data_IF_136971943836
#
_entry.id   IF_136971943836
#
_cell.length_a   1.000
_cell.length_b   1.000
_cell.length_c   1.000
_cell.angle_alpha   90.00
_cell.angle_beta   90.00
_cell.angle_gamma   90.00
#
_symmetry.space_group_name_H-M   'P 1'
#
loop_
_entity.id
_entity.type
_entity.pdbx_description
1 polymer ?
#
# COMPACT_ATOMS: atom_id res chain seq x y z
N UNK A 1 45.83 17.26 -23.49
CA UNK A 1 45.23 16.98 -21.69
C UNK A 1 44.28 16.37 -21.72
N UNK A 2 44.17 15.13 -22.23
CA UNK A 2 43.02 14.11 -22.26
C UNK A 2 42.48 13.45 -20.71
N UNK A 3 43.33 13.43 -19.63
CA UNK A 3 43.11 12.79 -18.33
C UNK A 3 41.68 13.73 -17.32
N UNK A 4 41.38 14.94 -18.17
CA UNK A 4 40.05 15.33 -17.51
C UNK A 4 38.64 14.49 -17.64
N UNK A 5 38.52 13.98 -19.06
CA UNK A 5 37.49 13.16 -19.30
C UNK A 5 37.32 12.17 -18.66
N UNK A 6 37.91 11.34 -18.12
CA UNK A 6 37.53 10.12 -17.09
C UNK A 6 37.49 9.69 -15.89
N UNK A 7 37.23 11.42 -15.57
CA UNK A 7 37.16 11.10 -13.92
C UNK A 7 35.43 11.15 -13.85
N UNK A 8 34.66 11.52 -14.97
CA UNK A 8 33.16 11.77 -14.90
C UNK A 8 32.50 10.67 -14.92
N UNK A 9 33.04 9.43 -15.51
CA UNK A 9 32.54 8.00 -15.31
C UNK A 9 32.23 7.21 -14.00
N UNK A 10 32.61 7.80 -12.75
CA UNK A 10 32.68 7.35 -10.85
C UNK A 10 31.31 8.31 -10.72
N UNK A 11 30.15 8.28 -11.57
CA UNK A 11 28.64 8.65 -10.63
C UNK A 11 28.76 7.17 -10.03
N UNK A 12 29.04 6.72 -8.20
CA UNK A 12 28.27 5.96 -8.12
C UNK A 12 27.27 6.21 -7.86
N UNK A 13 26.41 5.10 -8.45
CA UNK A 13 24.56 5.35 -8.19
C UNK A 13 24.56 5.20 -6.54
N UNK A 14 24.45 5.86 -5.90
CA UNK A 14 24.09 6.26 -4.70
C UNK A 14 22.83 6.13 -4.58
N UNK A 15 22.20 4.52 -4.93
CA UNK A 15 20.64 4.29 -5.16
C UNK A 15 20.52 3.37 -5.53
N UNK A 16 19.49 2.27 -5.13
CA UNK A 16 19.29 0.81 -5.90
C UNK A 16 18.66 0.30 -4.79
N UNK A 17 18.09 -1.22 -4.80
CA UNK A 17 17.71 -2.19 -4.00
C UNK A 17 18.20 -2.34 -2.94
N UNK A 18 19.66 -2.67 -3.15
CA UNK A 18 20.48 -2.98 -1.77
C UNK A 18 20.51 -1.51 -0.28
N UNK A 19 20.89 -0.74 -1.07
CA UNK A 19 20.33 0.77 -0.25
C UNK A 19 19.19 0.49 0.44
N UNK A 20 17.98 0.58 -0.49
CA UNK A 20 16.66 0.25 0.52
C UNK A 20 16.59 -0.51 1.08
N UNK A 21 17.04 -2.14 1.20
CA UNK A 21 17.14 -2.96 1.80
C UNK A 21 17.87 -2.70 3.41
N UNK A 22 19.36 -1.97 3.10
CA UNK A 22 19.84 -1.70 4.44
C UNK A 22 19.25 -1.01 4.95
N UNK A 23 18.74 0.48 4.84
CA UNK A 23 17.70 1.41 5.23
C UNK A 23 16.36 0.28 6.08
N UNK A 24 15.79 -0.60 5.46
CA UNK A 24 14.66 -1.78 6.23
C UNK A 24 15.53 -2.54 7.08
N UNK A 25 16.66 -3.13 6.94
CA UNK A 25 18.01 -3.76 8.38
C UNK A 25 17.92 -2.95 8.91
N UNK A 26 18.66 -1.90 8.87
CA UNK A 26 18.87 -0.66 9.99
C UNK A 26 17.54 -0.49 10.71
N UNK A 27 16.48 -0.32 10.83
CA UNK A 27 15.05 -0.09 11.53
C UNK A 27 15.12 -1.46 11.97
N UNK A 28 15.03 -2.94 11.31
CA UNK A 28 14.48 -3.77 11.67
C UNK A 28 15.62 -3.93 13.03
N UNK A 29 16.67 -3.67 12.68
CA UNK A 29 17.85 -4.09 13.81
C UNK A 29 17.75 -3.07 15.29
N UNK A 30 17.43 -1.96 14.67
CA UNK A 30 16.85 -1.52 16.33
C UNK A 30 15.50 -1.65 16.70
N UNK A 31 14.86 -1.98 16.11
CA UNK A 31 13.98 -2.94 16.71
C UNK A 31 14.12 -3.87 17.43
N UNK A 32 14.81 -5.11 16.91
CA UNK A 32 15.34 -6.41 17.55
C UNK A 32 16.07 -5.85 18.79
N UNK A 33 16.83 -4.78 18.85
CA UNK A 33 18.00 -4.32 20.16
C UNK A 33 17.35 -3.63 21.08
N UNK A 34 16.20 -3.18 21.28
CA UNK A 34 15.41 -2.82 21.95
C UNK A 34 13.41 -3.23 22.78
N UNK A 35 13.26 -4.67 22.48
CA UNK A 35 12.17 -5.22 22.18
C UNK A 35 11.41 -4.59 23.55
N UNK A 36 11.77 -4.32 24.75
CA UNK A 36 11.43 -3.29 25.86
C UNK A 36 11.18 -2.31 25.96
N UNK A 37 12.10 -1.20 25.76
CA UNK A 37 12.03 0.04 25.93
C UNK A 37 10.75 0.64 25.13
N UNK A 38 10.95 0.26 23.51
CA UNK A 38 9.45 0.71 22.78
C UNK A 38 8.10 0.95 23.59
N UNK A 39 7.88 -0.37 24.65
CA UNK A 39 6.61 0.13 25.74
C UNK A 39 6.72 1.03 26.34
N UNK A 40 7.73 1.06 26.96
CA UNK A 40 7.44 1.61 28.17
C UNK A 40 7.37 3.31 28.51
N UNK A 41 7.35 3.69 27.22
CA UNK A 41 7.13 5.39 26.99
C UNK A 41 5.84 5.58 26.96
N UNK A 42 4.97 4.10 26.71
CA UNK A 42 3.60 4.23 26.29
C UNK A 42 2.81 3.69 27.99
N UNK A 43 1.61 4.61 28.16
CA UNK A 43 0.96 3.85 29.25
C UNK A 43 0.42 2.69 28.73
N UNK A 44 -0.21 1.91 29.71
CA UNK A 44 0.32 0.32 30.17
C UNK A 44 -1.50 0.09 29.39
N UNK A 45 -2.11 0.82 29.22
CA UNK A 45 -3.81 0.59 28.13
C UNK A 45 -3.62 1.35 27.38
N UNK A 46 -2.46 1.69 26.65
CA UNK A 46 -2.50 2.77 25.63
C UNK A 46 -2.71 1.58 23.99
N UNK A 47 -3.81 1.54 23.35
CA UNK A 47 -4.12 1.37 22.28
C UNK A 47 -4.31 2.11 20.90
N UNK A 48 -3.72 0.89 19.94
CA UNK A 48 -3.76 1.19 19.06
C UNK A 48 -4.72 0.57 17.48
N UNK A 49 -5.56 1.54 17.26
CA UNK A 49 -6.46 0.72 16.06
C UNK A 49 -6.29 0.67 15.06
N UNK A 50 -6.66 -0.52 14.53
CA UNK A 50 -6.15 -0.55 13.52
C UNK A 50 -6.76 -2.25 12.16
N UNK A 51 -6.36 -1.98 10.79
CA UNK A 51 -7.15 -3.13 10.19
C UNK A 51 -6.08 -4.39 9.86
N UNK A 52 -5.12 -4.04 10.56
CA UNK A 52 -4.03 -4.96 9.66
C UNK A 52 -4.22 -6.35 10.80
N UNK A 53 -4.45 -7.38 9.61
CA UNK A 53 -4.21 -8.87 10.09
C UNK A 53 -2.81 -9.77 9.51
N UNK A 54 -2.45 -10.59 10.41
CA UNK A 54 -1.28 -11.11 9.90
C UNK A 54 -1.19 -12.09 8.22
N UNK A 55 -2.71 -12.41 8.11
CA UNK A 55 -2.87 -13.12 6.61
C UNK A 55 -2.31 -12.22 5.61
N UNK A 56 -2.43 -10.67 6.10
CA UNK A 56 -2.27 -9.99 4.95
C UNK A 56 -0.69 -9.91 4.39
N UNK A 57 0.15 -10.72 4.81
CA UNK A 57 1.68 -10.94 4.82
C UNK A 57 1.50 -12.23 3.56
N UNK A 58 0.71 -12.80 2.96
CA UNK A 58 0.51 -14.17 2.88
C UNK A 58 1.97 -14.89 3.22
N UNK A 59 2.16 -16.01 3.23
CA UNK A 59 3.28 -17.26 3.38
C UNK A 59 4.17 -17.18 2.05
N UNK A 60 3.22 -17.31 1.01
CA UNK A 60 4.17 -17.89 -0.26
C UNK A 60 3.84 -16.49 -1.32
N UNK A 61 2.89 -15.47 -1.19
CA UNK A 61 2.97 -14.61 -2.73
C UNK A 61 3.57 -13.41 -1.92
N UNK A 62 4.94 -13.02 -2.97
CA UNK A 62 5.70 -11.87 -2.67
C UNK A 62 5.08 -10.48 -2.08
N UNK A 63 3.93 -10.51 -3.10
CA UNK A 63 3.42 -9.03 -3.24
C UNK A 63 2.24 -8.66 -2.39
N UNK A 64 2.06 -9.61 -1.32
CA UNK A 64 1.13 -9.62 -0.26
C UNK A 64 2.13 -8.29 0.92
N UNK A 65 3.24 -8.52 0.57
CA UNK A 65 3.69 -7.08 1.49
C UNK A 65 3.98 -5.57 1.34
N UNK A 66 2.95 -5.17 0.14
CA UNK A 66 2.68 -3.64 -0.20
C UNK A 66 1.01 -3.56 0.63
N UNK A 67 0.11 -4.56 0.26
CA UNK A 67 -1.18 -4.14 0.88
C UNK A 67 -0.87 -4.69 2.21
N UNK A 68 -0.25 -5.18 3.31
CA UNK A 68 0.98 -5.43 4.26
C UNK A 68 1.21 -4.06 4.57
N UNK A 69 1.74 -3.63 3.79
CA UNK A 69 2.63 -2.16 4.55
C UNK A 69 1.74 -0.73 4.05
N UNK A 70 1.00 -0.64 3.22
CA UNK A 70 -0.45 -0.05 3.45
C UNK A 70 -1.30 0.00 4.00
N UNK A 71 -1.36 -0.77 4.64
CA UNK A 71 -2.34 -0.96 6.51
C UNK A 71 -1.70 -0.47 7.21
N UNK A 72 -0.26 -1.25 7.04
CA UNK A 72 0.61 -0.32 9.02
C UNK A 72 1.22 0.92 8.72
N UNK A 73 1.31 1.32 7.19
CA UNK A 73 1.12 2.84 6.99
C UNK A 73 0.08 3.79 7.61
N UNK A 74 -1.35 3.27 7.98
CA UNK A 74 -2.36 4.29 8.25
C UNK A 74 -2.28 3.79 9.56
N UNK A 75 -2.47 2.40 10.27
CA UNK A 75 -1.98 2.33 11.65
C UNK A 75 -0.68 2.98 12.16
N UNK A 76 0.61 3.00 12.06
CA UNK A 76 1.43 4.31 12.13
C UNK A 76 0.98 5.92 12.03
N UNK A 77 0.72 6.34 11.21
CA UNK A 77 -0.23 7.62 10.85
C UNK A 77 -0.81 7.88 12.34
N UNK A 78 -2.42 6.92 12.01
CA UNK A 78 -3.02 7.34 13.32
C UNK A 78 -2.32 7.33 14.96
N UNK A 79 -1.06 6.53 15.07
CA UNK A 79 -0.58 6.16 16.19
C UNK A 79 0.18 7.99 16.42
N UNK A 80 0.70 8.16 15.12
CA UNK A 80 1.62 9.17 15.27
C UNK A 80 0.64 10.74 15.46
N UNK A 81 -0.41 10.54 15.02
CA UNK A 81 -1.35 12.27 15.07
C UNK A 81 -2.00 11.79 16.26
N UNK A 82 -1.82 10.61 17.56
CA UNK A 82 -2.01 11.00 18.52
C UNK A 82 -0.81 11.23 20.05
N UNK A 83 0.23 11.26 19.49
CA UNK A 83 1.63 11.90 19.67
C UNK A 83 1.70 13.29 19.41
N UNK A 84 2.43 13.72 20.87
CA UNK A 84 3.19 14.96 20.94
C UNK A 84 4.35 14.46 20.54
N UNK A 85 4.93 15.80 19.22
CA UNK A 85 6.27 15.40 18.52
C UNK A 85 7.69 15.40 19.78
N UNK A 86 7.34 16.02 21.11
CA UNK A 86 8.17 16.18 22.24
C UNK A 86 7.78 14.44 22.27
N UNK A 87 7.17 13.30 22.14
CA UNK A 87 7.39 11.82 22.52
C UNK A 87 8.60 11.10 21.98
N UNK A 88 9.24 10.82 23.24
CA UNK A 88 10.28 9.73 23.01
C UNK A 88 10.88 9.20 21.85
N UNK A 89 10.07 8.09 21.46
CA UNK A 89 9.53 7.18 20.02
C UNK A 89 9.75 8.15 19.26
N UNK A 90 8.89 9.56 18.60
CA UNK A 90 8.14 10.24 18.29
C UNK A 90 8.70 10.45 16.71
N UNK A 91 10.27 10.96 16.51
CA UNK A 91 11.38 10.22 15.34
C UNK A 91 11.37 9.13 14.59
N UNK A 92 11.29 8.04 15.73
CA UNK A 92 12.13 6.31 15.56
C UNK A 92 10.46 5.99 15.03
N UNK A 93 8.78 6.44 15.48
CA UNK A 93 7.69 5.95 14.45
C UNK A 93 7.72 6.96 13.81
N UNK A 94 8.41 7.55 13.42
CA UNK A 94 8.22 8.80 11.96
C UNK A 94 9.18 7.74 10.94
N UNK A 95 10.18 7.58 11.58
CA UNK A 95 10.83 6.74 10.63
C UNK A 95 10.60 5.38 9.98
N UNK A 96 9.66 4.92 10.95
CA UNK A 96 8.69 3.48 10.90
C UNK A 96 7.83 3.74 9.47
N UNK A 97 6.99 4.96 10.26
CA UNK A 97 6.24 5.09 8.33
C UNK A 97 6.57 5.47 7.34
N UNK A 98 7.82 5.97 7.30
CA UNK A 98 8.76 6.63 6.05
C UNK A 98 9.15 5.18 5.35
N UNK A 99 9.66 4.58 5.91
CA UNK A 99 10.34 3.19 5.72
C UNK A 99 9.18 2.09 4.97
N UNK A 100 7.83 2.54 5.68
CA UNK A 100 6.45 1.48 5.07
C UNK A 100 6.71 2.15 3.90
N UNK A 101 6.36 3.81 3.78
CA UNK A 101 5.98 4.31 2.54
C UNK A 101 7.31 4.17 1.42
N UNK A 102 8.05 4.02 1.64
CA UNK A 102 8.64 3.42 0.45
C UNK A 102 8.68 2.37 0.09
N UNK A 103 8.74 1.72 0.97
CA UNK A 103 8.19 -0.03 0.47
C UNK A 103 6.87 -0.14 0.03
N UNK A 104 6.20 1.09 0.16
CA UNK A 104 4.88 1.12 -0.90
C UNK A 104 4.62 1.26 -2.07
N UNK A 105 5.42 2.79 -2.12
CA UNK A 105 6.36 3.25 -3.20
C UNK A 105 6.65 2.71 -4.08
N UNK A 106 7.49 1.40 -4.28
CA UNK A 106 8.19 0.19 -4.96
C UNK A 106 7.31 -0.05 -5.61
N UNK A 107 6.16 -0.74 -5.55
CA UNK A 107 5.08 -1.12 -6.50
C UNK A 107 4.39 -0.05 -6.97
N UNK A 108 4.33 -0.26 -8.40
CA UNK A 108 4.11 0.73 -9.56
C UNK A 108 2.24 0.61 -9.88
N UNK A 109 1.49 -0.62 -9.15
CA UNK A 109 0.56 -1.42 -9.37
C UNK A 109 -0.38 -0.50 -7.54
N UNK A 110 0.40 -0.02 -6.49
CA UNK A 110 0.00 0.13 -5.67
C UNK A 110 -1.45 0.82 -5.51
N UNK A 111 -1.18 2.15 -5.87
CA UNK A 111 -2.42 2.76 -6.49
C UNK A 111 -3.69 2.29 -6.56
N UNK A 112 -4.02 1.66 -7.19
CA UNK A 112 -5.30 0.44 -7.73
C UNK A 112 -5.81 0.13 -6.40
N UNK A 113 -4.35 -0.98 -5.49
CA UNK A 113 -5.12 -1.28 -4.49
C UNK A 113 -5.51 -0.24 -3.56
N UNK A 114 -5.41 0.77 -3.38
CA UNK A 114 -5.55 1.90 -2.67
C UNK A 114 -7.03 2.66 -2.87
N UNK A 115 -7.27 2.48 -4.45
CA UNK A 115 -8.31 2.94 -4.79
C UNK A 115 -9.27 1.75 -4.91
N UNK A 116 -9.26 0.27 -5.19
CA UNK A 116 -9.73 -0.46 -5.18
C UNK A 116 -10.38 -0.80 -3.35
N UNK A 117 -9.68 -0.60 -2.70
CA UNK A 117 -10.11 -1.05 -1.00
C UNK A 117 -10.29 -0.36 -0.13
N UNK A 118 -11.27 -0.68 0.20
CA UNK A 118 -12.22 0.19 1.22
C UNK A 118 -11.93 -0.74 3.03
N UNK A 119 -10.66 0.03 3.73
CA UNK A 119 -9.95 -0.76 4.88
C UNK A 119 -11.29 -0.56 5.71
N UNK A 120 -11.92 0.32 5.58
CA UNK A 120 -13.25 0.08 6.44
C UNK A 120 -14.20 -0.76 6.88
N UNK A 121 -14.27 -1.70 5.63
CA UNK A 121 -14.69 -3.08 5.27
C UNK A 121 -14.30 -4.23 6.36
N UNK A 122 -12.74 -3.93 6.79
CA UNK A 122 -12.28 -4.49 7.06
C UNK A 122 -12.17 -4.82 8.85
N UNK A 123 -12.27 -6.46 9.58
CA UNK A 123 -12.19 -6.19 11.23
C UNK A 123 -11.03 -4.73 11.78
N UNK A 124 -12.13 -4.29 12.64
CA UNK A 124 -10.90 -2.96 13.10
C UNK A 124 -10.57 -3.61 14.67
N UNK A 125 -9.22 -3.92 15.04
CA UNK A 125 -8.63 -4.69 16.11
C UNK A 125 -7.64 -3.69 16.90
N UNK A 126 -7.65 -3.75 17.82
CA UNK A 126 -7.18 -2.97 18.23
C UNK A 126 -5.78 -3.67 19.58
N UNK A 127 -4.62 -2.85 19.48
CA UNK A 127 -3.03 -3.92 19.72
C UNK A 127 -2.76 -3.07 20.90
N UNK A 128 -1.71 -3.28 21.40
CA UNK A 128 -0.49 -2.22 22.11
C UNK A 128 0.67 -1.97 21.21
N UNK A 129 1.16 -0.85 21.08
CA UNK A 129 2.11 -0.41 20.51
C UNK A 129 3.52 -1.14 20.33
N UNK A 130 3.57 -1.95 21.35
CA UNK A 130 4.68 -2.82 21.23
C UNK A 130 4.09 -3.90 19.94
N UNK A 131 3.25 -4.59 19.82
CA UNK A 131 2.07 -5.49 19.05
C UNK A 131 2.85 -5.26 17.67
N UNK A 132 2.27 -3.78 18.03
CA UNK A 132 2.18 -3.12 16.01
C UNK A 132 3.75 -2.91 15.88
N UNK A 133 4.38 -2.68 16.34
CA UNK A 133 5.95 -2.57 16.49
C UNK A 133 6.52 -4.45 16.02
N UNK A 134 6.19 -5.26 16.94
CA UNK A 134 6.59 -6.30 16.10
C UNK A 134 5.53 -7.36 14.73
N UNK A 135 4.45 -6.72 14.33
CA UNK A 135 3.53 -6.90 13.62
C UNK A 135 4.64 -6.32 11.91
N UNK A 136 5.26 -4.67 12.50
CA UNK A 136 6.03 -4.01 11.31
C UNK A 136 7.05 -5.19 11.16
N UNK A 137 7.89 -5.35 12.30
CA UNK A 137 8.94 -6.06 12.05
C UNK A 137 9.00 -7.56 11.28
N UNK A 138 8.10 -7.66 11.30
CA UNK A 138 7.56 -8.87 10.50
C UNK A 138 7.73 -9.14 9.23
N UNK A 139 7.16 -7.73 8.86
CA UNK A 139 6.69 -7.00 7.72
C UNK A 139 8.32 -7.44 6.92
N UNK A 140 9.06 -6.31 8.01
CA UNK A 140 10.07 -6.03 7.39
C UNK A 140 11.40 -7.02 6.98
N UNK A 141 10.90 -8.20 8.29
CA UNK A 141 11.84 -9.64 7.73
C UNK A 141 11.24 -10.10 6.81
N UNK A 142 9.83 -10.11 6.07
CA UNK A 142 9.51 -10.42 4.79
C UNK A 142 9.79 -9.83 3.54
N UNK A 143 10.04 -8.27 3.44
CA UNK A 143 10.73 -7.57 2.73
C UNK A 143 12.02 -7.78 2.30
N UNK A 144 13.30 -7.73 3.75
CA UNK A 144 14.48 -8.09 3.31
C UNK A 144 14.20 -9.58 2.64
N UNK A 145 13.59 -10.46 2.31
CA UNK A 145 13.86 -11.82 1.69
C UNK A 145 13.17 -11.37 -0.27
N UNK A 146 11.87 -10.25 -0.33
CA UNK A 146 11.50 -10.75 -1.81
C UNK A 146 11.96 -9.16 -2.14
N UNK A 147 12.06 -7.85 -1.08
CA UNK A 147 12.16 -7.11 -1.96
C UNK A 147 13.49 -6.38 -2.50
N UNK A 148 13.78 -7.84 -3.61
CA UNK A 148 14.86 -7.34 -4.31
C UNK A 148 14.67 -7.53 -5.62
N UNK A 149 13.04 -8.58 -5.66
CA UNK A 149 13.03 -9.18 -7.00
C UNK A 149 12.95 -8.31 -7.71
N UNK A 150 12.79 -8.60 -9.12
CA UNK A 150 12.87 -7.66 -10.38
C UNK A 150 10.75 -7.31 -10.49
N UNK A 151 10.45 -8.88 -9.99
CA UNK A 151 8.69 -8.88 -10.16
C UNK A 151 8.38 -8.06 -8.94
N UNK A 152 8.64 -8.01 -8.04
CA UNK A 152 8.00 -7.44 -6.72
C UNK A 152 7.62 -5.68 -7.37
N UNK A 153 8.11 -5.77 -7.80
CA UNK A 153 8.02 -3.98 -8.71
C UNK A 153 6.64 -3.93 -9.69
N UNK A 154 6.30 -4.76 -10.12
CA UNK A 154 5.36 -4.79 -11.40
C UNK A 154 4.16 -5.74 -10.94
N UNK A 155 3.88 -6.64 -9.54
CA UNK A 155 3.22 -7.47 -9.52
C UNK A 155 1.93 -6.90 -8.71
N UNK A 156 0.64 -7.25 -8.91
CA UNK A 156 -0.80 -6.96 -8.26
C UNK A 156 -0.92 -7.53 -6.91
N UNK A 157 -0.82 -6.53 -6.05
CA UNK A 157 -1.09 -6.28 -4.40
C UNK A 157 -2.52 -7.56 -4.86
N UNK A 158 -3.18 -8.47 -4.06
CA UNK A 158 -4.05 -8.96 -3.70
C UNK A 158 -4.59 -8.07 -2.99
N UNK A 159 -6.21 -7.97 -3.73
CA UNK A 159 -7.46 -7.16 -3.54
C UNK A 159 -7.62 -7.74 -1.94
N UNK A 160 -7.59 -7.26 -0.71
CA UNK A 160 -7.82 -7.68 0.20
C UNK A 160 -9.59 -8.18 0.29
N UNK A 161 -9.99 -9.34 0.77
CA UNK A 161 -11.94 -9.64 0.37
C UNK A 161 -12.04 -8.97 1.75
N UNK A 162 -13.45 -8.39 1.32
CA UNK A 162 -14.18 -7.74 2.55
C UNK A 162 -14.29 -8.45 3.55
N UNK A 163 -14.28 -8.05 4.29
CA UNK A 163 -15.05 -8.84 5.73
C UNK A 163 -16.39 -9.39 5.60
N UNK A 164 -16.75 -10.16 4.95
CA UNK A 164 -18.00 -10.85 4.96
C UNK A 164 -18.63 -11.04 6.49
N UNK A 165 -18.74 -10.56 7.32
CA UNK A 165 -19.63 -10.83 8.14
C UNK A 165 -20.28 -11.74 8.32
N UNK A 166 -19.97 -12.76 8.10
CA UNK A 166 -21.29 -13.88 7.89
C UNK A 166 -21.94 -13.72 9.21
N UNK A 167 -23.31 -12.80 8.39
CA UNK A 167 -24.37 -12.93 9.43
C UNK A 167 -24.82 -14.70 9.16
N UNK A 168 -25.08 -15.34 10.14
CA UNK A 168 -25.71 -17.10 9.64
C UNK A 168 -26.96 -16.47 10.02
N UNK A 169 -27.78 -15.93 8.68
CA UNK A 169 -28.81 -16.43 8.17
C UNK A 169 -29.32 -17.58 8.49
N UNK A 170 -29.80 -17.53 9.76
CA UNK A 170 -30.31 -19.27 10.34
C UNK A 170 -31.52 -19.49 9.15
N UNK A 171 -31.85 -21.04 8.90
CA UNK A 171 -31.82 -21.36 7.30
C UNK A 171 -33.31 -20.64 7.44
N UNK A 172 -33.51 -19.31 6.35
CA UNK A 172 -34.93 -19.27 5.72
C UNK A 172 -35.56 -20.32 5.30
N UNK A 173 -36.40 -20.89 5.90
CA UNK A 173 -37.79 -21.62 5.40
C UNK A 173 -38.36 -21.02 4.08
N UNK A 174 -37.54 -21.64 2.91
CA UNK A 174 -38.39 -20.78 1.93
C UNK A 174 -39.65 -21.92 1.79
N UNK A 175 -40.96 -21.02 1.88
CA UNK A 175 -42.13 -22.18 1.75
C UNK A 175 -42.31 -22.08 -0.03
N UNK A 176 -41.63 -23.15 -0.87
CA UNK A 176 -42.25 -23.80 -1.45
C UNK A 176 -43.18 -23.33 -2.25
N UNK A 177 -43.91 -22.31 -3.02
CA UNK A 177 -45.41 -22.11 -3.22
C UNK A 177 -44.87 -23.12 -4.60
N UNK A 178 -45.51 -24.53 -5.09
CA UNK A 178 -45.58 -25.23 -6.17
C UNK A 178 -46.73 -24.60 -6.71
N UNK A 179 -46.76 -23.34 -7.94
CA UNK A 179 -47.94 -23.58 -8.63
C UNK A 179 -48.47 -24.72 -9.34
N UNK A 180 -49.36 -25.04 -9.33
CA UNK A 180 -49.84 -26.35 -9.82
C UNK A 180 -49.89 -25.52 -11.78
N UNK A 181 -49.50 -26.33 -12.28
CA UNK A 181 -50.07 -26.08 -13.98
C UNK A 181 -51.04 -26.08 -14.31
N UNK A 182 -51.79 -25.17 -14.87
CA UNK A 182 -53.13 -25.71 -15.38
C UNK A 182 -52.49 -24.83 -17.10
N UNK A 183 -52.57 -25.22 -18.09
CA UNK A 183 -52.74 -25.95 -19.27
C UNK A 183 -54.24 -24.97 -19.36
N UNK A 184 -53.92 -23.61 -20.79
CA UNK A 184 -55.15 -23.46 -21.56
C UNK A 184 -54.26 -22.86 -22.44
N UNK A 185 -54.26 -22.89 -23.86
CA UNK A 185 -54.37 -22.00 -25.11
C UNK A 185 -54.88 -21.15 -25.54
N UNK A 186 -54.53 -20.24 -26.30
CA UNK A 186 -54.91 -19.11 -27.04
C UNK A 186 -55.38 -18.02 -26.11
N UNK A 187 -54.69 -16.98 -27.10
CA UNK A 187 -54.80 -15.87 -28.09
C UNK A 187 -54.02 -15.13 -28.37
N UNK A 188 -53.78 -14.39 -28.99
CA UNK A 188 -52.96 -13.44 -29.47
C UNK A 188 -53.17 -11.89 -29.37
N UNK A 189 -51.96 -11.29 -28.67
CA UNK A 189 -51.56 -9.83 -29.52
C UNK A 189 -50.59 -9.43 -28.50
N UNK A 190 -49.30 -8.58 -29.70
CA UNK A 190 -48.85 -7.29 -29.53
C UNK A 190 -47.41 -6.91 -28.83
N UNK A 191 -46.68 -7.03 -29.78
CA UNK A 191 -45.53 -6.13 -29.81
C UNK A 191 -44.20 -6.24 -28.90
N UNK A 192 -43.40 -6.51 -29.47
CA UNK A 192 -41.94 -6.42 -29.52
C UNK A 192 -41.76 -5.27 -29.41
N UNK A 193 -40.88 -5.10 -28.30
CA UNK A 193 -39.88 -3.63 -28.30
C UNK A 193 -38.51 -3.81 -28.05
N UNK A 194 -38.27 -3.79 -28.96
CA UNK A 194 -36.43 -3.33 -29.50
C UNK A 194 -36.03 -2.74 -28.28
N UNK A 195 -34.51 -2.51 -27.20
CA UNK A 195 -33.75 -1.51 -27.18
C UNK A 195 -32.73 -1.99 -27.28
N UNK A 196 -31.49 -1.31 -29.01
CA UNK A 196 -30.40 -1.49 -29.11
C UNK A 196 -29.52 -0.62 -27.93
N UNK A 197 -28.32 -0.85 -28.07
CA UNK A 197 -27.19 -0.19 -27.21
C UNK A 197 -27.23 0.71 -27.98
N UNK A 198 -26.68 2.44 -26.96
CA UNK A 198 -26.14 3.28 -27.38
C UNK A 198 -24.77 3.07 -27.03
N UNK A 199 -24.24 3.17 -28.42
CA UNK A 199 -22.84 3.40 -29.53
C UNK A 199 -22.28 4.82 -28.98
N UNK A 200 -21.38 5.08 -28.83
CA UNK A 200 -20.28 6.38 -28.76
C UNK A 200 -18.79 6.07 -29.09
N UNK A 201 -18.25 6.13 -29.89
CA UNK A 201 -16.98 6.60 -29.74
C UNK A 201 -16.52 7.81 -29.45
N UNK A 202 -15.38 8.38 -28.23
CA UNK A 202 -14.89 9.24 -28.35
C UNK A 202 -13.79 9.79 -27.54
N UNK A 203 -12.53 9.81 -27.72
CA UNK A 203 -11.31 10.39 -28.01
C UNK A 203 -10.84 10.50 -26.45
N UNK A 204 -9.61 9.88 -26.80
CA UNK A 204 -8.29 10.33 -26.15
C UNK A 204 -7.90 11.64 -25.73
N UNK A 205 -7.55 12.22 -24.57
CA UNK A 205 -6.89 13.05 -24.12
C UNK A 205 -5.70 12.95 -23.45
N UNK A 206 -4.76 12.78 -23.52
CA UNK A 206 -3.30 12.56 -23.17
C UNK A 206 -3.03 13.91 -22.45
N UNK A 207 -2.90 13.87 -21.32
CA UNK A 207 -2.21 15.26 -20.49
C UNK A 207 -0.79 15.15 -20.77
N UNK A 208 0.03 15.98 -21.11
CA UNK A 208 1.70 16.12 -20.90
C UNK A 208 2.30 15.81 -19.54
N UNK A 209 2.76 15.24 -18.93
CA UNK A 209 4.17 14.97 -18.12
C UNK A 209 4.61 16.47 -18.35
N UNK A 210 4.62 17.18 -17.01
CA UNK A 210 5.30 18.10 -16.54
C UNK A 210 6.80 17.84 -16.62
N UNK A 211 7.37 18.31 -17.60
CA UNK A 211 8.88 17.81 -17.64
C UNK A 211 9.17 19.50 -16.76
N UNK A 212 10.44 19.16 -15.99
CA UNK A 212 10.76 20.48 -14.77
C UNK A 212 11.87 21.09 -15.98
N UNK A 213 11.22 22.59 -15.61
CA UNK A 213 12.05 24.32 -16.77
C UNK A 213 12.96 23.98 -15.53
N UNK A 214 14.27 23.32 -16.12
CA UNK A 214 15.47 24.06 -15.52
C UNK A 214 15.92 25.77 -16.70
N UNK A 215 16.20 26.39 -15.51
CA UNK A 215 15.91 27.32 -16.50
C UNK A 215 17.28 28.36 -17.05
N UNK A 216 17.74 28.43 -18.23
CA UNK A 216 18.82 28.37 -18.69
C UNK A 216 19.70 29.92 -18.06
N UNK A 217 19.09 30.35 -17.18
CA UNK A 217 19.72 31.49 -16.37
C UNK A 217 20.61 30.90 -15.62
N UNK A 218 20.77 29.84 -14.80
CA UNK A 218 21.85 28.82 -14.25
C UNK A 218 22.80 28.84 -14.75
N UNK A 219 23.11 28.33 -16.12
CA UNK A 219 24.16 27.87 -16.91
C UNK A 219 24.93 29.07 -17.22
N UNK A 220 24.53 30.14 -17.79
CA UNK A 220 25.32 30.97 -18.00
C UNK A 220 25.84 32.27 -17.18
N UNK A 221 25.85 31.94 -15.76
CA UNK A 221 26.65 32.35 -14.31
C UNK A 221 27.50 31.78 -14.28
N UNK A 222 27.78 30.52 -14.70
CA UNK A 222 29.34 29.53 -14.46
C UNK A 222 30.35 29.71 -15.46
N UNK A 223 29.74 30.15 -16.49
CA UNK A 223 30.79 30.46 -17.33
C UNK A 223 31.26 31.63 -17.36
N UNK A 224 31.04 33.11 -16.24
CA UNK A 224 31.41 34.17 -16.03
C UNK A 224 32.31 34.11 -14.82
N UNK A 225 32.86 33.29 -14.05
CA UNK A 225 33.67 32.94 -13.25
C UNK A 225 34.90 32.18 -13.57
N UNK A 226 35.02 31.88 -14.75
CA UNK A 226 36.52 31.18 -15.33
C UNK A 226 36.97 31.58 -16.88
N UNK A 227 36.85 32.69 -16.83
CA UNK A 227 37.55 33.94 -17.73
C UNK A 227 37.58 35.38 -17.29
#
# INVERSE_FOLDING_TARGET
MPGLLLLLLFIVQCGGCDYDLKGVGNIKATIDSNPTGFRSVFPKDYRVVHHYTRSMLCETEPCCVFSAAVVLVKSWHVLLTNLWDQHFNYTFIFELKQTLDRIVKRNKNIERFQEETDLDQYPTLSSSPEELLNLTSELFARWLQVGCSPSIETCLPPTLPPSVERKDFGPVRVRLLTTRGISSEEHQHGKMKDCKPSSSCGRSLSLPCSAAFWSPLLLSLSFRLYW
#
